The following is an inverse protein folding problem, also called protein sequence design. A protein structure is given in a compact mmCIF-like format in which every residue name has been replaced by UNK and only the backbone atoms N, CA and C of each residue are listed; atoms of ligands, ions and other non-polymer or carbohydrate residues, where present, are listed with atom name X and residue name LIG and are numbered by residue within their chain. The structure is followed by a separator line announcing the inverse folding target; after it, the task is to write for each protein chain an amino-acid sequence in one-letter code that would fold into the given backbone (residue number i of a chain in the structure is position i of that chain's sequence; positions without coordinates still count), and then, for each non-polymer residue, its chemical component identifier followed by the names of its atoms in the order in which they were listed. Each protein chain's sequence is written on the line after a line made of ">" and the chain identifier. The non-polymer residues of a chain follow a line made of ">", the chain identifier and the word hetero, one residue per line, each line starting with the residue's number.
data_IF_492106472231
#
_entry.id   IF_492106472231
#
_cell.length_a   1.000
_cell.length_b   1.000
_cell.length_c   1.000
_cell.angle_alpha   90.00
_cell.angle_beta   90.00
_cell.angle_gamma   90.00
#
_symmetry.space_group_name_H-M   'P 1'
#
loop_
_entity.id
_entity.type
_entity.pdbx_description
1 polymer ?
#
# COMPACT_ATOMS: atom_id res chain seq x y z
N UNK A 1 10.19 -29.92 -18.30
CA UNK A 1 11.82 -28.54 -18.37
C UNK A 1 12.10 -28.67 -17.23
N UNK A 2 13.16 -28.68 -16.75
CA UNK A 2 14.13 -28.62 -15.11
C UNK A 2 14.02 -27.18 -14.75
N UNK A 3 13.65 -27.14 -13.52
CA UNK A 3 13.43 -25.75 -13.15
C UNK A 3 14.63 -25.55 -11.26
N UNK A 4 15.47 -24.29 -12.09
CA UNK A 4 16.18 -23.92 -11.11
C UNK A 4 15.99 -22.54 -10.17
N UNK A 5 16.32 -22.78 -8.88
CA UNK A 5 15.67 -22.50 -8.06
C UNK A 5 16.72 -21.22 -7.38
N UNK A 6 16.33 -19.89 -7.03
CA UNK A 6 17.41 -18.68 -6.53
C UNK A 6 16.69 -18.49 -5.53
N UNK A 7 16.86 -17.54 -4.60
CA UNK A 7 16.72 -16.90 -3.35
C UNK A 7 16.69 -15.46 -3.15
N UNK A 8 16.08 -14.67 -3.35
CA UNK A 8 15.88 -13.17 -3.36
C UNK A 8 15.04 -12.57 -2.25
N UNK A 9 14.93 -13.87 -0.97
CA UNK A 9 13.24 -13.60 0.02
C UNK A 9 14.24 -12.52 1.24
N UNK A 10 15.40 -12.52 1.16
CA UNK A 10 16.04 -11.81 2.94
C UNK A 10 17.54 -10.73 1.48
N UNK A 11 17.34 -9.97 2.99
CA UNK A 11 18.61 -8.66 2.46
C UNK A 11 19.96 -8.86 2.11
N UNK A 12 20.27 -10.34 1.77
CA UNK A 12 21.44 -11.18 1.39
C UNK A 12 21.88 -11.58 0.14
N UNK A 13 20.05 -11.31 -0.56
CA UNK A 13 19.75 -11.73 -1.97
C UNK A 13 19.86 -10.68 -2.66
N UNK A 14 20.66 -9.37 -2.74
CA UNK A 14 20.36 -8.42 -3.88
C UNK A 14 20.48 -8.81 -5.31
N UNK A 15 22.01 -9.76 -5.56
CA UNK A 15 21.88 -9.97 -7.00
C UNK A 15 20.51 -11.05 -7.46
N UNK A 16 20.22 -12.01 -6.61
CA UNK A 16 19.08 -12.86 -7.33
C UNK A 16 18.08 -11.69 -7.42
N UNK A 17 17.49 -10.65 -6.64
CA UNK A 17 16.81 -9.13 -6.89
C UNK A 17 17.08 -8.62 -7.99
N UNK A 18 17.92 -9.08 -8.49
CA UNK A 18 18.54 -7.87 -9.52
C UNK A 18 17.57 -8.91 -10.84
N UNK A 19 18.06 -10.30 -10.41
CA UNK A 19 17.50 -11.09 -11.38
C UNK A 19 15.80 -11.66 -12.14
N UNK A 20 15.52 -11.13 -10.89
CA UNK A 20 13.96 -11.07 -10.66
C UNK A 20 13.33 -10.16 -11.18
N UNK A 21 14.20 -8.60 -11.32
CA UNK A 21 13.86 -7.59 -11.66
C UNK A 21 13.98 -8.13 -13.18
N UNK A 22 15.18 -8.38 -13.52
CA UNK A 22 15.07 -8.79 -14.97
C UNK A 22 14.47 -9.87 -15.65
N UNK A 23 13.92 -11.04 -14.73
CA UNK A 23 12.64 -11.45 -15.35
C UNK A 23 11.51 -10.73 -15.95
N UNK A 24 10.87 -9.60 -15.22
CA UNK A 24 10.01 -9.44 -15.01
C UNK A 24 9.91 -8.37 -16.39
N UNK A 25 11.13 -7.54 -16.21
CA UNK A 25 11.43 -6.08 -17.35
C UNK A 25 12.00 -5.97 -18.28
N UNK A 26 12.45 -6.81 -18.56
CA UNK A 26 14.04 -7.56 -19.63
C UNK A 26 12.21 -8.02 -21.07
N UNK A 27 12.68 -7.75 -22.20
CA UNK A 27 11.65 -7.75 -23.34
C UNK A 27 11.43 -8.87 -24.06
N UNK A 28 12.97 -9.70 -23.14
CA UNK A 28 13.07 -11.57 -23.93
C UNK A 28 12.31 -11.86 -22.63
N UNK A 29 12.11 -12.10 -21.58
CA UNK A 29 11.62 -12.86 -20.52
C UNK A 29 11.98 -14.03 -20.40
N UNK A 30 13.59 -13.91 -20.42
CA UNK A 30 14.53 -15.37 -19.96
C UNK A 30 13.96 -15.73 -19.05
N UNK A 31 14.58 -17.07 -18.96
CA UNK A 31 14.18 -17.72 -17.28
C UNK A 31 12.88 -17.97 -16.78
N UNK A 32 11.62 -16.74 -17.61
CA UNK A 32 10.87 -17.07 -17.13
C UNK A 32 9.52 -17.71 -18.53
N UNK A 33 9.48 -16.84 -19.21
CA UNK A 33 8.61 -17.18 -20.27
C UNK A 33 9.49 -17.72 -21.48
N UNK A 34 10.45 -17.91 -21.77
CA UNK A 34 11.27 -17.99 -23.07
C UNK A 34 12.69 -19.03 -21.53
N UNK A 35 13.03 -19.72 -21.90
CA UNK A 35 14.16 -20.69 -21.42
C UNK A 35 15.32 -20.49 -21.47
N UNK A 36 16.52 -20.37 -20.82
CA UNK A 36 18.00 -20.34 -20.54
C UNK A 36 18.24 -21.65 -21.46
N UNK A 37 19.37 -21.61 -21.95
CA UNK A 37 20.12 -22.61 -22.41
C UNK A 37 21.39 -22.73 -21.82
N UNK A 38 21.82 -23.92 -21.31
CA UNK A 38 23.02 -24.67 -20.20
C UNK A 38 24.33 -24.21 -21.15
N UNK A 39 25.36 -23.87 -20.62
CA UNK A 39 26.78 -23.37 -21.26
C UNK A 39 27.82 -23.62 -19.95
N UNK A 40 28.72 -24.75 -20.49
CA UNK A 40 29.36 -25.12 -19.48
C UNK A 40 30.67 -24.76 -20.01
N UNK A 41 30.83 -23.65 -21.30
CA UNK A 41 32.42 -23.76 -21.74
C UNK A 41 31.90 -22.01 -21.92
N UNK A 42 32.93 -21.54 -22.12
CA UNK A 42 33.21 -20.14 -22.26
C UNK A 42 32.08 -18.97 -21.59
N UNK A 43 32.57 -19.41 -19.97
CA UNK A 43 31.65 -18.67 -18.77
C UNK A 43 32.53 -17.40 -18.85
N UNK A 44 34.16 -17.58 -18.57
CA UNK A 44 35.02 -16.09 -18.34
C UNK A 44 34.74 -15.51 -19.84
N UNK A 45 34.29 -15.96 -20.80
CA UNK A 45 34.95 -15.03 -21.78
C UNK A 45 33.30 -14.27 -21.61
N UNK A 46 32.33 -14.81 -21.41
CA UNK A 46 30.50 -14.53 -21.07
C UNK A 46 30.80 -12.91 -20.31
N UNK A 47 30.96 -13.35 -19.03
CA UNK A 47 31.33 -12.65 -18.01
C UNK A 47 32.44 -11.24 -18.56
N UNK A 48 33.44 -11.70 -18.77
CA UNK A 48 34.30 -10.67 -19.18
C UNK A 48 33.51 -9.73 -20.40
N UNK A 49 32.66 -9.85 -21.35
CA UNK A 49 31.58 -9.19 -22.46
C UNK A 49 31.05 -8.32 -21.63
N UNK A 50 30.25 -9.17 -20.91
CA UNK A 50 29.43 -8.45 -20.14
C UNK A 50 29.37 -7.10 -18.63
N UNK A 51 30.44 -7.91 -18.08
CA UNK A 51 30.86 -7.52 -16.42
C UNK A 51 32.20 -7.05 -16.14
N UNK A 52 33.23 -7.17 -17.47
CA UNK A 52 34.53 -7.05 -17.12
C UNK A 52 34.98 -6.24 -18.61
N UNK A 53 36.31 -6.53 -18.70
CA UNK A 53 36.95 -5.50 -19.74
C UNK A 53 36.59 -5.88 -20.79
N UNK A 54 36.05 -7.08 -21.12
CA UNK A 54 35.73 -7.36 -22.56
C UNK A 54 34.39 -6.14 -23.12
N UNK A 55 34.15 -6.30 -22.76
CA UNK A 55 32.82 -5.35 -23.12
C UNK A 55 33.24 -3.71 -23.68
N UNK A 56 32.20 -3.41 -24.71
CA UNK A 56 32.67 -1.80 -24.97
C UNK A 56 32.69 -0.65 -23.97
N UNK A 57 31.69 -0.70 -22.76
CA UNK A 57 31.63 0.07 -21.77
C UNK A 57 32.07 -1.40 -20.21
N UNK A 58 33.16 -1.47 -19.54
CA UNK A 58 33.29 -2.31 -18.73
C UNK A 58 32.62 -1.55 -17.48
N UNK A 59 32.14 -2.65 -16.48
CA UNK A 59 31.59 -2.53 -15.69
C UNK A 59 31.93 -1.68 -14.86
N UNK A 60 31.34 -0.39 -14.14
CA UNK A 60 32.09 0.29 -13.01
C UNK A 60 31.61 0.06 -11.55
N UNK A 61 32.58 -0.50 -11.00
CA UNK A 61 31.66 -0.53 -9.17
C UNK A 61 31.69 0.77 -8.79
N UNK A 62 30.22 0.59 -7.92
CA UNK A 62 29.98 1.81 -7.50
C UNK A 62 29.88 1.67 -6.11
N UNK A 63 30.81 1.65 -5.46
CA UNK A 63 31.39 1.53 -3.93
C UNK A 63 30.39 2.68 -2.80
N UNK A 64 30.24 3.75 -3.56
CA UNK A 64 28.93 4.55 -3.37
C UNK A 64 27.92 4.22 -2.95
N UNK A 65 27.45 3.06 -3.53
CA UNK A 65 25.95 2.66 -3.47
C UNK A 65 26.26 1.30 -2.91
N UNK A 66 26.95 0.62 -3.07
CA UNK A 66 26.57 -0.89 -2.55
C UNK A 66 28.31 -1.11 -2.15
N UNK A 67 28.25 -1.43 -1.00
CA UNK A 67 29.24 -1.80 -0.76
C UNK A 67 30.09 -3.09 -1.13
N UNK A 68 31.24 -3.59 -1.03
CA UNK A 68 31.83 -4.20 -2.09
C UNK A 68 31.66 -4.66 -3.32
N UNK A 69 30.87 -3.80 -4.46
CA UNK A 69 30.20 -3.81 -5.12
C UNK A 69 30.80 -4.54 -6.40
N UNK A 70 29.83 -5.43 -7.00
CA UNK A 70 30.07 -6.25 -7.66
C UNK A 70 28.86 -6.71 -9.13
N UNK A 71 29.80 -6.86 -10.40
CA UNK A 71 28.80 -6.96 -11.49
C UNK A 71 28.19 -8.84 -11.35
N UNK A 72 26.61 -8.42 -10.81
CA UNK A 72 25.84 -9.47 -11.18
C UNK A 72 25.29 -10.15 -12.79
N UNK A 73 25.39 -10.58 -13.88
CA UNK A 73 24.75 -10.63 -14.88
C UNK A 73 23.67 -11.19 -15.37
N UNK A 74 22.70 -10.74 -15.60
CA UNK A 74 21.48 -11.82 -16.79
C UNK A 74 20.50 -11.09 -18.00
N UNK A 75 21.06 -12.27 -18.85
CA UNK A 75 21.38 -13.65 -18.77
C UNK A 75 22.58 -14.21 -17.92
N UNK A 76 22.50 -15.01 -17.63
CA UNK A 76 23.86 -15.63 -16.81
C UNK A 76 24.74 -16.15 -17.77
N UNK A 77 26.06 -15.58 -17.53
CA UNK A 77 26.92 -16.37 -18.09
C UNK A 77 27.30 -17.86 -18.12
N UNK A 78 26.63 -18.59 -17.31
CA UNK A 78 26.33 -19.65 -16.94
C UNK A 78 25.25 -20.08 -18.28
N UNK A 79 25.27 -19.59 -19.48
CA UNK A 79 23.92 -19.82 -20.33
C UNK A 79 24.97 -19.43 -21.81
N UNK A 80 24.14 -19.78 -23.09
CA UNK A 80 24.12 -19.64 -24.05
C UNK A 80 23.78 -17.99 -24.47
N UNK A 81 22.68 -17.64 -23.81
CA UNK A 81 22.03 -16.49 -23.90
C UNK A 81 22.73 -15.44 -23.74
N UNK A 82 23.63 -16.15 -22.28
CA UNK A 82 24.64 -14.90 -21.75
C UNK A 82 26.19 -13.95 -22.20
N UNK A 83 26.37 -13.03 -22.07
CA UNK A 83 27.29 -12.78 -22.16
C UNK A 83 27.16 -11.80 -23.06
N UNK A 84 26.38 -10.71 -23.27
CA UNK A 84 25.82 -9.48 -24.18
C UNK A 84 27.01 -7.98 -23.76
N UNK A 85 27.68 -7.84 -25.14
CA UNK A 85 27.86 -6.35 -24.51
C UNK A 85 27.46 -6.06 -23.48
N UNK A 86 28.53 -5.07 -22.45
CA UNK A 86 28.02 -4.59 -21.36
C UNK A 86 27.24 -3.41 -21.52
N UNK A 87 27.75 -2.51 -22.83
CA UNK A 87 27.21 -1.51 -22.77
C UNK A 87 25.55 -1.28 -23.52
N UNK A 88 24.89 -2.31 -23.93
CA UNK A 88 23.18 -2.64 -23.85
C UNK A 88 23.31 -3.28 -22.94
N UNK A 89 23.58 -3.73 -21.93
CA UNK A 89 22.73 -4.09 -20.57
C UNK A 89 22.15 -2.50 -19.73
N UNK A 90 20.99 -2.95 -19.13
CA UNK A 90 20.36 -2.03 -17.83
C UNK A 90 21.11 -2.06 -17.07
N UNK A 91 21.90 -1.23 -15.99
CA UNK A 91 21.94 -1.21 -14.92
C UNK A 91 21.46 -1.29 -13.62
N UNK A 92 21.07 -1.56 -12.81
CA UNK A 92 20.20 -1.75 -11.65
C UNK A 92 21.36 -2.04 -10.42
N UNK A 93 20.41 -1.35 -9.62
CA UNK A 93 20.65 -1.41 -7.94
C UNK A 93 19.38 -1.46 -7.30
N UNK A 94 19.63 -2.89 -6.90
CA UNK A 94 18.94 -3.33 -5.39
C UNK A 94 19.00 -3.10 -4.26
N UNK A 95 18.07 -2.54 -3.93
CA UNK A 95 17.90 -1.74 -2.51
C UNK A 95 16.76 -2.47 -1.30
N UNK A 96 17.65 -3.07 -0.58
CA UNK A 96 16.77 -3.67 0.15
C UNK A 96 15.64 -2.72 1.61
N UNK A 97 14.47 -3.33 1.28
CA UNK A 97 13.41 -2.49 1.96
C UNK A 97 12.41 -3.74 2.99
N UNK A 98 11.64 -3.30 3.74
CA UNK A 98 11.19 -3.56 4.86
C UNK A 98 9.77 -4.62 4.41
N UNK A 99 10.26 -5.58 3.59
CA UNK A 99 8.82 -6.43 2.84
C UNK A 99 8.94 -6.72 1.28
N UNK A 100 10.77 -6.50 0.67
CA UNK A 100 11.02 -6.87 -0.49
C UNK A 100 12.26 -5.56 -1.19
N UNK A 101 12.44 -6.18 -2.61
CA UNK A 101 13.64 -5.15 -2.78
C UNK A 101 12.68 -3.74 -4.03
N UNK A 102 13.61 -3.21 -3.43
CA UNK A 102 13.40 -1.79 -4.39
C UNK A 102 14.68 -1.92 -5.54
N UNK A 103 14.28 -2.14 -6.68
CA UNK A 103 15.19 -2.50 -7.91
C UNK A 103 15.55 -0.98 -8.97
N UNK A 104 16.59 0.06 -8.49
CA UNK A 104 16.70 0.91 -9.31
C UNK A 104 17.37 1.19 -10.52
N UNK A 105 16.46 1.34 -11.82
CA UNK A 105 16.93 1.04 -13.55
C UNK A 105 17.73 1.88 -12.96
N UNK A 106 19.26 2.06 -13.25
CA UNK A 106 20.15 3.70 -13.83
C UNK A 106 19.93 4.20 -15.29
N UNK A 107 20.58 5.49 -15.33
CA UNK A 107 19.86 5.92 -16.50
C UNK A 107 18.39 6.42 -17.09
N UNK A 108 17.49 6.05 -16.36
CA UNK A 108 16.13 5.40 -17.28
C UNK A 108 15.85 4.38 -17.72
N UNK A 109 16.35 3.64 -17.35
CA UNK A 109 16.05 2.27 -18.38
C UNK A 109 14.71 1.30 -18.21
N UNK A 110 14.19 1.54 -19.25
CA UNK A 110 13.07 1.14 -19.30
C UNK A 110 12.43 -0.17 -19.55
N UNK A 111 13.77 -1.13 -19.18
CA UNK A 111 13.22 -2.78 -19.63
C UNK A 111 13.48 -3.38 -21.08
N UNK A 112 13.85 -2.21 -22.02
CA UNK A 112 13.59 -2.62 -23.48
C UNK A 112 15.18 -3.35 -24.03
N UNK A 113 16.17 -3.46 -23.03
CA UNK A 113 17.65 -4.11 -22.69
C UNK A 113 17.13 -5.40 -23.21
N UNK A 114 18.47 -6.27 -23.80
CA UNK A 114 18.83 -7.25 -24.15
C UNK A 114 19.29 -8.41 -22.70
N UNK A 115 19.93 -7.58 -21.80
CA UNK A 115 20.36 -8.42 -20.78
C UNK A 115 20.56 -6.97 -19.18
N UNK A 116 20.71 -7.35 -18.19
CA UNK A 116 21.33 -6.56 -16.74
C UNK A 116 22.03 -6.99 -16.40
N UNK A 117 23.11 -5.71 -16.05
CA UNK A 117 24.47 -5.15 -14.87
C UNK A 117 23.53 -5.02 -13.44
N UNK A 118 23.69 -6.07 -12.80
CA UNK A 118 22.96 -5.79 -11.13
C UNK A 118 24.81 -5.64 -10.32
N UNK A 119 23.97 -4.42 -9.62
CA UNK A 119 25.07 -3.71 -8.76
C UNK A 119 24.80 -4.27 -7.42
N UNK A 120 25.36 -5.73 -6.94
CA UNK A 120 25.26 -6.37 -5.79
C UNK A 120 26.75 -6.27 -4.80
N UNK A 121 26.66 -6.51 -3.71
CA UNK A 121 27.74 -7.20 -3.25
C UNK A 121 28.43 -8.23 -3.65
N UNK A 122 29.92 -8.72 -3.66
CA UNK A 122 30.51 -9.73 -4.39
C UNK A 122 30.22 -11.20 -3.37
N UNK A 123 29.84 -10.56 -2.12
CA UNK A 123 28.73 -12.11 -1.44
C UNK A 123 27.81 -12.36 -1.98
N UNK A 124 26.84 -11.74 -1.99
CA UNK A 124 25.67 -12.27 -2.85
C UNK A 124 25.41 -12.27 -4.40
N UNK A 125 26.51 -11.98 -5.16
CA UNK A 125 26.83 -12.56 -6.36
C UNK A 125 27.07 -13.93 -6.19
N UNK A 126 28.01 -14.07 -5.21
CA UNK A 126 28.56 -15.89 -5.14
C UNK A 126 27.23 -16.71 -4.74
N UNK A 127 26.43 -16.09 -3.70
CA UNK A 127 25.56 -16.78 -3.47
C UNK A 127 24.72 -17.09 -4.22
N UNK A 128 24.31 -16.41 -5.36
CA UNK A 128 23.14 -16.34 -6.23
C UNK A 128 24.28 -17.55 -7.51
N UNK A 129 25.28 -17.51 -7.65
CA UNK A 129 26.12 -18.54 -8.40
C UNK A 129 25.49 -19.48 -7.81
N UNK A 130 26.34 -19.93 -6.66
CA UNK A 130 26.35 -21.27 -5.59
C UNK A 130 24.70 -21.78 -5.96
N UNK A 131 23.73 -21.18 -5.80
CA UNK A 131 22.07 -21.38 -6.10
C UNK A 131 22.00 -21.92 -7.67
N UNK A 132 22.41 -21.20 -8.60
CA UNK A 132 22.26 -21.47 -9.87
C UNK A 132 23.02 -22.94 -9.84
N UNK A 133 23.98 -23.17 -9.67
CA UNK A 133 25.14 -24.35 -9.85
C UNK A 133 24.52 -25.68 -9.30
N UNK A 134 24.31 -25.47 -7.98
CA UNK A 134 23.61 -26.66 -7.43
C UNK A 134 21.93 -26.69 -7.62
N UNK A 135 21.29 -26.09 -8.62
CA UNK A 135 20.21 -25.50 -9.09
C UNK A 135 20.63 -26.96 -10.34
N UNK A 136 21.32 -26.85 -11.28
CA UNK A 136 22.20 -27.07 -12.29
C UNK A 136 22.17 -29.28 -11.57
N UNK A 137 22.99 -29.05 -10.47
CA UNK A 137 23.28 -30.27 -10.23
C UNK A 137 21.77 -31.22 -9.20
N UNK A 138 21.42 -30.46 -9.02
CA UNK A 138 19.95 -30.86 -8.56
C UNK A 138 18.79 -31.63 -9.38
N UNK A 139 19.10 -30.72 -10.44
CA UNK A 139 18.07 -30.48 -11.66
C UNK A 139 18.69 -31.83 -12.83
N UNK A 140 19.92 -32.18 -12.71
CA UNK A 140 20.96 -32.21 -13.80
C UNK A 140 21.10 -31.71 -15.11
N UNK A 141 20.73 -30.53 -15.12
CA UNK A 141 20.52 -30.09 -16.20
C UNK A 141 22.29 -29.67 -16.73
N UNK A 142 22.73 -30.68 -17.83
CA UNK A 142 23.45 -30.90 -18.91
C UNK A 142 24.22 -29.83 -19.87
N UNK A 143 25.44 -29.58 -20.75
CA UNK A 143 25.20 -29.11 -21.46
C UNK A 143 24.14 -28.75 -22.49
N UNK A 144 23.60 -27.72 -22.53
CA UNK A 144 22.65 -27.59 -24.49
C UNK A 144 21.15 -27.53 -23.64
N UNK A 145 21.11 -28.06 -22.62
CA UNK A 145 19.62 -28.59 -21.57
C UNK A 145 19.08 -27.02 -21.58
N UNK A 146 17.78 -27.06 -21.69
CA UNK A 146 16.90 -26.07 -21.75
C UNK A 146 16.34 -26.20 -20.33
N UNK A 147 16.36 -24.53 -19.65
CA UNK A 147 16.09 -24.59 -18.14
C UNK A 147 15.21 -23.33 -17.49
N UNK A 148 14.33 -23.51 -16.81
CA UNK A 148 13.87 -22.02 -16.27
C UNK A 148 14.32 -21.87 -14.90
N UNK A 149 14.11 -20.49 -14.76
CA UNK A 149 14.42 -20.05 -13.06
C UNK A 149 13.44 -19.47 -12.54
N UNK A 150 13.29 -20.58 -11.27
CA UNK A 150 12.34 -19.63 -10.19
C UNK A 150 12.87 -18.72 -9.14
N UNK A 151 12.57 -17.35 -9.11
CA UNK A 151 13.36 -16.56 -8.15
C UNK A 151 12.20 -16.32 -7.20
N UNK A 152 12.10 -17.06 -5.98
CA UNK A 152 11.25 -16.14 -4.96
C UNK A 152 11.90 -14.97 -4.22
N UNK A 153 10.89 -14.01 -4.53
CA UNK A 153 11.28 -12.83 -3.94
C UNK A 153 9.88 -11.76 -4.42
N UNK A 154 10.66 -10.71 -3.92
CA UNK A 154 9.30 -9.35 -4.80
C UNK A 154 10.12 -8.37 -5.04
N UNK A 155 9.96 -7.98 -6.16
CA UNK A 155 10.36 -6.71 -6.95
C UNK A 155 9.54 -5.84 -6.56
N UNK A 156 8.42 -5.88 -6.31
CA UNK A 156 7.45 -4.54 -6.03
C UNK A 156 7.95 -3.63 -5.13
N UNK A 157 7.55 -2.31 -5.79
CA UNK A 157 8.05 -1.27 -5.06
C UNK A 157 7.24 -1.25 -3.82
N UNK A 158 7.86 -1.18 -2.57
CA UNK A 158 7.69 -1.33 -1.22
C UNK A 158 6.71 -0.25 -0.57
N UNK A 159 5.56 -0.14 0.16
CA UNK A 159 4.39 0.21 0.24
C UNK A 159 3.34 0.15 1.26
N UNK A 160 3.22 1.28 2.25
CA UNK A 160 2.48 1.26 3.55
C UNK A 160 1.27 -0.50 3.45
N UNK A 161 1.58 -0.65 4.32
CA UNK A 161 1.06 -2.19 4.92
C UNK A 161 -0.75 -2.26 3.96
N UNK A 162 -1.35 -1.05 4.52
CA UNK A 162 -2.45 -0.53 4.15
C UNK A 162 -2.95 -0.71 2.77
N UNK A 163 -1.65 -0.28 1.64
CA UNK A 163 -1.98 -0.17 0.31
C UNK A 163 -1.75 -1.70 -0.17
N UNK A 164 -0.79 -2.37 0.08
CA UNK A 164 -0.36 -3.91 -0.24
C UNK A 164 -1.81 -4.52 -0.12
N UNK A 165 -2.71 -4.02 0.11
CA UNK A 165 -4.52 -5.11 0.06
C UNK A 165 -5.57 -4.46 0.30
N UNK A 166 -6.24 -4.01 -0.76
CA UNK A 166 -7.91 -3.33 0.26
C UNK A 166 -8.38 -4.50 0.71
N UNK A 167 -9.02 -4.16 1.73
CA UNK A 167 -10.31 -5.50 2.33
C UNK A 167 -11.50 -5.11 1.34
N UNK A 168 -12.23 -6.31 1.33
CA UNK A 168 -13.21 -6.64 0.68
C UNK A 168 -14.41 -5.61 1.22
N UNK A 169 -14.86 -5.15 0.01
CA UNK A 169 -15.76 -4.11 0.03
C UNK A 169 -15.51 -2.21 -0.01
N UNK A 170 -13.64 -2.73 -0.03
CA UNK A 170 -13.50 -1.05 -0.19
C UNK A 170 -13.79 -0.57 -1.66
N UNK A 171 -13.79 0.79 -1.18
CA UNK A 171 -13.78 1.62 -2.90
C UNK A 171 -12.72 2.31 -2.88
N UNK A 172 -11.77 2.51 -4.54
CA UNK A 172 -10.61 3.29 -4.74
C UNK A 172 -10.81 4.61 -3.98
N UNK A 173 -9.94 5.21 -3.36
CA UNK A 173 -9.71 6.49 -2.97
C UNK A 173 -8.73 7.29 -3.12
N UNK A 174 -8.08 7.87 -4.60
CA UNK A 174 -6.94 8.21 -4.52
C UNK A 174 -6.05 6.72 -4.99
N UNK A 175 -4.79 7.27 -4.82
CA UNK A 175 -3.73 5.79 -4.35
C UNK A 175 -4.28 4.51 -3.29
N UNK A 176 -5.32 4.98 -2.91
CA UNK A 176 -5.56 4.47 -1.38
C UNK A 176 -6.72 3.46 -1.43
N UNK A 177 -8.06 3.43 -0.20
CA UNK A 177 -9.04 3.02 -0.35
C UNK A 177 -9.88 3.24 0.88
N UNK A 178 -11.16 3.62 0.88
CA UNK A 178 -12.28 3.87 1.98
C UNK A 178 -13.25 2.53 2.00
N UNK A 179 -13.50 1.97 3.04
CA UNK A 179 -14.48 0.75 3.80
C UNK A 179 -15.59 1.59 4.43
N UNK A 180 -16.82 1.24 3.98
CA UNK A 180 -17.55 2.01 5.03
C UNK A 180 -18.88 0.66 5.30
N UNK A 181 -19.35 0.31 6.54
CA UNK A 181 -19.59 -0.67 6.60
C UNK A 181 -21.11 -0.48 7.42
N UNK A 182 -22.41 -0.95 7.03
CA UNK A 182 -23.10 -0.35 7.95
C UNK A 182 -23.61 -2.13 8.99
N UNK A 183 -24.50 -1.86 9.58
CA UNK A 183 -25.41 -2.28 10.58
C UNK A 183 -27.02 -2.09 9.96
N UNK A 184 -27.80 -3.49 10.02
CA UNK A 184 -29.36 -2.88 10.13
C UNK A 184 -29.83 -2.45 11.00
N UNK A 185 -31.30 -1.75 10.94
CA UNK A 185 -31.91 -1.40 12.09
C UNK A 185 -32.75 -1.78 12.13
N UNK A 186 -33.92 -2.27 13.41
CA UNK A 186 -35.46 -2.11 12.83
C UNK A 186 -36.38 -1.03 12.96
N UNK A 187 -35.97 0.14 12.72
CA UNK A 187 -36.21 1.42 12.53
C UNK A 187 -35.38 2.88 11.47
N UNK A 188 -35.43 3.25 10.49
CA UNK A 188 -34.44 4.05 10.12
C UNK A 188 -34.27 5.46 10.67
N UNK A 189 -36.01 5.63 11.72
CA UNK A 189 -35.77 6.78 12.19
C UNK A 189 -36.99 6.17 13.65
N UNK A 190 -36.62 6.17 14.77
CA UNK A 190 -37.64 5.07 15.68
C UNK A 190 -38.23 6.37 16.68
N UNK A 191 -37.98 7.76 16.56
CA UNK A 191 -38.78 8.47 17.36
C UNK A 191 -39.99 9.12 16.64
N UNK A 192 -40.22 8.98 15.16
CA UNK A 192 -41.11 9.43 14.49
C UNK A 192 -42.36 8.49 14.92
N UNK A 193 -43.08 9.21 14.06
CA UNK A 193 -44.80 8.56 14.74
C UNK A 193 -46.14 8.70 13.44
N UNK A 194 -45.98 7.45 12.49
CA UNK A 194 -45.55 6.02 12.92
C UNK A 194 -43.47 6.09 13.10
N UNK A 195 -43.10 5.21 13.23
CA UNK A 195 -41.87 4.92 12.85
C UNK A 195 -41.57 4.51 12.13
N UNK A 196 -39.98 4.96 11.32
CA UNK A 196 -40.15 4.45 10.06
C UNK A 196 -39.78 2.93 9.65
N UNK A 197 -39.89 2.57 8.19
CA UNK A 197 -39.17 1.03 8.56
C UNK A 197 -38.03 0.97 8.40
N UNK A 198 -37.53 -0.46 8.33
CA UNK A 198 -36.11 -0.68 9.08
C UNK A 198 -35.42 -0.17 7.38
N UNK A 199 -34.04 -0.09 8.49
CA UNK A 199 -32.98 0.37 7.60
C UNK A 199 -31.54 0.09 7.77
N UNK A 200 -30.85 0.52 7.62
CA UNK A 200 -29.06 0.54 7.80
C UNK A 200 -28.37 1.79 8.59
N UNK A 201 -27.72 1.58 9.44
CA UNK A 201 -26.70 2.48 10.14
C UNK A 201 -25.52 2.36 9.85
N UNK A 202 -24.68 3.38 10.32
CA UNK A 202 -22.94 3.43 9.51
C UNK A 202 -22.79 2.52 11.04
N UNK A 203 -21.69 1.44 10.74
CA UNK A 203 -20.84 0.43 11.75
C UNK A 203 -19.38 0.95 11.95
N UNK A 204 -19.07 1.01 10.92
CA UNK A 204 -17.04 1.47 10.64
C UNK A 204 -16.87 1.73 9.76
N UNK A 205 -16.36 2.66 9.53
CA UNK A 205 -15.54 3.76 8.34
C UNK A 205 -13.52 3.15 8.69
N UNK A 206 -13.22 3.09 7.72
CA UNK A 206 -11.94 2.46 7.19
C UNK A 206 -11.22 3.29 5.96
N UNK A 207 -9.84 3.57 6.41
CA UNK A 207 -9.55 4.19 5.10
C UNK A 207 -7.91 4.00 5.11
N UNK A 208 -7.41 3.36 3.77
CA UNK A 208 -5.73 3.94 3.49
C UNK A 208 -5.48 4.85 2.48
N UNK A 209 -5.10 5.99 3.80
CA UNK A 209 -4.84 7.52 3.16
C UNK A 209 -3.85 7.57 2.32
N UNK A 210 -3.48 7.99 1.78
CA UNK A 210 -1.93 7.97 0.67
C UNK A 210 -1.68 9.21 0.69
N UNK A 211 -0.17 9.65 0.24
CA UNK A 211 0.28 10.96 -0.08
C UNK A 211 -1.10 11.56 -0.73
N UNK A 212 -1.65 11.32 -2.06
CA UNK A 212 -2.09 12.07 -2.86
C UNK A 212 -3.62 12.10 -1.90
N UNK A 213 -3.79 12.85 -1.82
CA UNK A 213 -5.44 12.88 -1.02
C UNK A 213 -5.70 13.81 -2.26
N UNK A 214 -7.38 13.16 -2.77
CA UNK A 214 -8.34 13.95 -3.16
C UNK A 214 -9.80 14.14 -2.58
N UNK A 215 -10.23 15.30 -2.34
CA UNK A 215 -11.50 15.59 -1.48
C UNK A 215 -12.58 14.71 -2.28
N UNK A 216 -13.29 14.44 -1.09
CA UNK A 216 -14.38 13.15 -1.13
C UNK A 216 -15.58 14.32 -1.62
N UNK A 217 -16.78 14.08 -1.25
CA UNK A 217 -17.83 14.79 -1.83
C UNK A 217 -18.92 15.35 -0.45
N UNK A 218 -19.76 16.08 -0.52
CA UNK A 218 -20.61 17.08 0.66
C UNK A 218 -21.79 16.14 1.04
N UNK A 219 -21.76 16.17 2.48
CA UNK A 219 -22.53 15.16 2.81
C UNK A 219 -23.97 15.55 3.08
N UNK A 220 -25.19 14.74 2.12
CA UNK A 220 -26.42 14.62 1.94
C UNK A 220 -27.58 13.83 2.32
N UNK A 221 -28.47 13.56 2.21
CA UNK A 221 -29.61 12.71 1.86
C UNK A 221 -30.06 13.35 3.33
N UNK A 222 -30.94 12.10 3.70
CA UNK A 222 -32.08 11.97 4.57
C UNK A 222 -31.28 9.99 5.01
N UNK A 223 -30.00 10.16 6.50
CA UNK A 223 -29.97 8.94 6.93
C UNK A 223 -30.10 8.47 8.15
N UNK A 224 -30.23 7.63 8.21
CA UNK A 224 -30.77 7.00 9.54
C UNK A 224 -30.28 7.64 11.18
N UNK A 225 -31.32 7.99 11.49
CA UNK A 225 -31.71 8.66 12.49
C UNK A 225 -31.59 10.35 12.34
N UNK A 226 -31.63 10.81 11.31
CA UNK A 226 -31.59 12.05 10.55
C UNK A 226 -32.78 12.30 11.33
N UNK A 227 -33.98 12.41 11.30
CA UNK A 227 -35.25 12.74 11.77
C UNK A 227 -35.31 12.74 13.12
N UNK A 228 -34.79 11.46 13.67
CA UNK A 228 -34.45 11.38 14.98
C UNK A 228 -33.77 12.45 16.01
N UNK A 229 -32.34 13.02 15.04
CA UNK A 229 -31.84 13.71 15.10
C UNK A 229 -32.64 15.34 15.64
N UNK A 230 -32.97 15.39 14.47
CA UNK A 230 -34.45 16.85 14.16
C UNK A 230 -35.17 16.93 15.05
N UNK A 231 -35.66 16.03 16.04
CA UNK A 231 -36.55 15.67 16.58
C UNK A 231 -36.00 16.28 18.05
N UNK A 232 -34.92 15.67 18.46
CA UNK A 232 -33.91 16.00 19.57
C UNK A 232 -33.67 17.23 19.58
N UNK A 233 -33.04 17.51 18.94
CA UNK A 233 -33.06 19.64 18.54
C UNK A 233 -33.74 20.03 18.81
N UNK A 234 -34.80 19.71 18.36
CA UNK A 234 -36.21 20.74 18.14
C UNK A 234 -36.66 21.11 19.47
N UNK A 235 -36.81 19.93 20.62
CA UNK A 235 -37.43 19.68 21.74
C UNK A 235 -36.68 20.41 22.83
N UNK A 236 -35.31 20.44 22.51
CA UNK A 236 -34.18 20.90 23.18
C UNK A 236 -33.25 22.25 22.94
N UNK A 237 -33.65 22.82 21.85
CA UNK A 237 -33.65 24.42 21.87
C UNK A 237 -31.79 24.37 21.79
N UNK A 238 -31.14 24.04 21.49
CA UNK A 238 -29.70 23.63 21.75
C UNK A 238 -28.83 25.15 21.14
N UNK A 239 -29.07 25.88 20.52
CA UNK A 239 -28.30 27.07 19.92
C UNK A 239 -27.41 26.29 19.21
N UNK A 240 -27.11 25.20 18.58
CA UNK A 240 -26.26 24.73 17.28
C UNK A 240 -26.82 24.18 16.49
N UNK A 241 -26.39 23.58 15.11
CA UNK A 241 -27.41 23.39 14.20
C UNK A 241 -26.81 21.57 14.43
N UNK A 242 -26.85 20.68 13.58
CA UNK A 242 -27.11 19.28 12.94
C UNK A 242 -26.37 19.49 12.28
N UNK A 243 -25.66 18.42 11.79
CA UNK A 243 -24.59 18.27 10.76
C UNK A 243 -24.57 16.72 10.62
N UNK A 244 -24.23 16.16 9.51
CA UNK A 244 -24.13 15.10 8.48
C UNK A 244 -22.55 14.96 9.04
N UNK A 245 -22.07 14.10 9.83
CA UNK A 245 -20.53 14.03 10.16
C UNK A 245 -20.45 12.46 9.53
N UNK A 246 -19.17 13.05 8.53
CA UNK A 246 -17.99 12.23 7.84
C UNK A 246 -17.41 11.32 8.72
N UNK A 247 -17.72 9.62 8.58
CA UNK A 247 -17.11 9.01 9.87
C UNK A 247 -15.46 9.37 8.96
N UNK A 248 -15.20 9.10 7.44
CA UNK A 248 -13.94 9.66 7.22
C UNK A 248 -14.04 11.14 6.59
N UNK A 249 -13.21 11.91 6.99
CA UNK A 249 -13.78 12.80 6.11
C UNK A 249 -13.83 13.50 5.10
N UNK A 250 -14.13 14.38 3.86
CA UNK A 250 -14.31 14.83 2.82
C UNK A 250 -13.19 15.30 2.46
N UNK A 251 -12.16 16.32 3.39
CA UNK A 251 -10.85 16.26 2.75
C UNK A 251 -9.58 15.48 2.81
N UNK A 252 -9.94 14.08 3.26
CA UNK A 252 -8.99 12.73 2.94
C UNK A 252 -9.96 11.62 2.16
N UNK A 253 -10.80 11.83 1.09
CA UNK A 253 -11.54 11.57 -0.03
C UNK A 253 -12.55 10.71 0.62
N UNK A 254 -13.09 11.29 2.00
CA UNK A 254 -14.16 10.53 2.32
C UNK A 254 -15.92 11.07 1.24
N UNK A 255 -16.59 10.07 1.24
CA UNK A 255 -17.84 10.54 0.42
C UNK A 255 -18.80 10.87 1.12
N UNK A 256 -19.86 11.47 0.86
CA UNK A 256 -20.90 11.59 1.75
C UNK A 256 -22.60 11.75 1.08
N UNK A 257 -22.25 11.94 -0.60
CA UNK A 257 -23.36 12.10 -1.67
C UNK A 257 -24.80 11.45 -1.71
N UNK A 258 -25.14 11.61 -2.29
CA UNK A 258 -26.62 10.44 -2.25
C UNK A 258 -26.27 9.19 -3.82
N UNK A 259 -25.87 9.50 -4.34
CA UNK A 259 -25.09 9.07 -5.79
C UNK A 259 -24.13 7.78 -5.61
N UNK A 260 -22.97 8.14 -4.64
CA UNK A 260 -21.82 7.53 -4.83
C UNK A 260 -21.66 6.82 -3.67
N UNK A 261 -22.71 6.14 -2.73
CA UNK A 261 -22.72 5.59 -1.58
C UNK A 261 -22.34 6.46 -0.46
N UNK A 262 -22.29 7.36 -0.21
CA UNK A 262 -21.58 8.18 0.89
C UNK A 262 -22.10 8.12 2.11
N UNK A 263 -23.56 8.13 2.10
CA UNK A 263 -24.72 8.17 3.23
C UNK A 263 -23.80 7.12 4.05
N UNK A 264 -23.52 5.28 3.78
CA UNK A 264 -22.77 4.86 4.41
C UNK A 264 -21.38 5.48 5.41
N UNK A 265 -20.64 6.53 5.25
CA UNK A 265 -20.17 7.39 5.65
C UNK A 265 -20.66 8.01 6.82
N UNK A 266 -22.01 8.40 6.81
CA UNK A 266 -22.73 9.62 7.37
C UNK A 266 -23.24 9.21 8.94
N UNK A 267 -23.44 9.83 9.68
CA UNK A 267 -23.96 9.71 11.07
C UNK A 267 -24.71 11.31 11.36
N UNK A 268 -25.83 11.27 11.91
CA UNK A 268 -26.09 12.71 12.60
C UNK A 268 -25.67 12.89 13.97
N UNK A 269 -24.79 14.13 13.85
CA UNK A 269 -24.27 15.06 15.11
C UNK A 269 -24.56 16.50 15.14
N UNK A 270 -23.82 16.61 16.26
CA UNK A 270 -23.88 18.39 16.18
C UNK A 270 -22.48 18.89 15.72
N UNK A 271 -23.06 20.03 14.76
CA UNK A 271 -22.16 20.87 14.05
C UNK A 271 -21.15 21.15 15.02
N UNK A 272 -21.42 21.89 15.85
CA UNK A 272 -20.38 22.17 17.25
C UNK A 272 -20.19 21.03 18.34
N UNK A 273 -19.40 20.51 18.73
CA UNK A 273 -18.90 19.42 19.39
C UNK A 273 -18.30 18.65 18.50
N UNK A 274 -19.33 17.20 18.18
CA UNK A 274 -18.59 16.15 17.42
C UNK A 274 -17.72 16.30 16.17
N UNK A 275 -18.56 17.05 15.23
CA UNK A 275 -18.50 17.41 14.30
C UNK A 275 -16.66 18.51 14.11
N UNK A 276 -17.18 19.55 14.74
CA UNK A 276 -15.77 20.68 14.75
C UNK A 276 -16.16 20.91 16.28
N UNK A 277 -15.12 22.27 16.34
CA UNK A 277 -14.71 22.29 17.85
C UNK A 277 -13.12 21.42 18.42
N UNK A 278 -13.32 21.92 19.90
CA UNK A 278 -11.89 21.17 20.07
C UNK A 278 -11.60 20.35 21.52
N UNK A 279 -11.54 19.09 22.04
CA UNK A 279 -11.53 18.22 20.71
C UNK A 279 -12.53 17.96 19.78
N UNK A 280 -12.75 17.60 18.68
CA UNK A 280 -13.49 17.26 18.15
C UNK A 280 -13.34 16.00 16.88
N UNK A 281 -14.13 15.31 16.18
CA UNK A 281 -13.72 15.14 14.92
C UNK A 281 -12.40 15.52 13.56
N UNK A 282 -12.74 17.13 13.46
CA UNK A 282 -11.99 17.79 13.15
C UNK A 282 -10.42 17.87 13.26
N UNK A 283 -10.36 17.59 15.18
CA UNK A 283 -9.17 18.10 15.57
C UNK A 283 -8.11 16.61 15.21
N UNK A 284 -8.87 15.91 14.99
CA UNK A 284 -7.83 14.46 14.04
C UNK A 284 -7.40 14.34 12.96
N UNK A 285 -9.17 14.62 12.29
CA UNK A 285 -8.87 14.98 10.67
C UNK A 285 -7.98 15.96 10.43
N UNK A 286 -7.70 16.98 11.08
CA UNK A 286 -6.37 17.83 10.68
C UNK A 286 -5.50 17.22 10.87
N UNK A 287 -4.97 16.44 11.52
CA UNK A 287 -3.86 15.79 12.05
C UNK A 287 -3.26 15.06 11.16
N UNK A 288 -4.28 14.02 10.26
CA UNK A 288 -4.23 13.31 9.20
C UNK A 288 -3.68 14.01 8.23
N UNK A 289 -4.55 15.25 8.14
CA UNK A 289 -4.51 16.36 6.51
C UNK A 289 -2.85 17.01 6.45
N UNK A 290 -2.07 17.09 7.68
CA UNK A 290 -1.11 17.41 8.36
C UNK A 290 -0.04 16.65 8.37
N UNK A 291 -0.45 15.14 8.03
CA UNK A 291 0.78 14.19 8.32
C UNK A 291 0.83 13.71 6.37
N UNK A 292 0.25 13.86 6.06
CA UNK A 292 -0.10 13.75 4.63
C UNK A 292 0.35 14.78 3.28
N UNK A 293 0.33 15.69 3.70
CA UNK A 293 1.16 17.02 3.21
C UNK A 293 2.06 16.94 3.54
N UNK A 294 2.96 16.19 4.91
CA UNK A 294 4.63 16.90 5.42
C UNK A 294 5.89 16.19 4.02
N UNK A 295 6.79 16.91 3.53
CA UNK A 295 7.36 16.11 2.91
C UNK A 295 8.01 15.58 3.36
N UNK A 296 8.33 14.69 3.97
CA UNK A 296 8.61 13.57 4.78
C UNK A 296 7.90 12.38 4.88
N UNK A 297 6.63 12.42 4.10
CA UNK A 297 5.11 11.23 4.40
C UNK A 297 5.97 11.25 2.51
N UNK A 298 6.30 10.06 2.25
CA UNK A 298 7.05 9.35 1.07
C UNK A 298 5.74 9.09 -0.13
N UNK A 299 5.44 8.48 -1.10
CA UNK A 299 5.17 8.33 -1.74
C UNK A 299 4.08 7.02 -1.81
N UNK A 300 4.75 6.43 -1.01
CA UNK A 300 4.29 5.10 -0.95
C UNK A 300 4.06 4.82 0.30
N UNK A 301 4.08 5.73 1.47
CA UNK A 301 3.76 5.53 2.60
C UNK A 301 2.06 6.29 2.58
N UNK A 302 1.05 5.65 3.76
CA UNK A 302 0.20 5.39 3.52
C UNK A 302 -0.22 5.72 5.44
N UNK A 303 -1.72 6.46 5.92
CA UNK A 303 -2.43 6.20 6.65
C UNK A 303 -3.22 5.70 6.87
N UNK A 304 -3.06 4.86 7.53
CA UNK A 304 -4.33 3.50 8.19
C UNK A 304 -4.95 3.97 9.23
N UNK A 305 -6.50 4.48 8.74
CA UNK A 305 -7.44 5.50 9.92
C UNK A 305 -8.50 4.84 9.99
N UNK A 306 -9.07 4.68 10.99
CA UNK A 306 -10.90 3.55 11.43
C UNK A 306 -11.16 4.81 12.12
N UNK A 307 -12.73 4.79 12.31
CA UNK A 307 -13.98 5.30 13.00
C UNK A 307 -14.83 4.64 12.97
N UNK A 308 -15.42 4.08 14.63
CA UNK A 308 -16.20 3.48 15.08
C UNK A 308 -17.57 3.94 15.62
N UNK A 309 -18.43 4.13 15.03
CA UNK A 309 -19.53 4.58 15.95
C UNK A 309 -20.13 3.86 17.03
N UNK A 310 -19.91 4.13 18.41
CA UNK A 310 -20.82 4.07 19.61
C UNK A 310 -21.95 3.85 19.82
N UNK A 311 -22.86 2.92 20.04
CA UNK A 311 -24.33 2.75 20.14
C UNK A 311 -24.88 2.10 21.33
N UNK A 312 -25.91 2.49 22.02
CA UNK A 312 -26.30 2.17 23.32
C UNK A 312 -26.51 1.31 23.01
N UNK A 313 -27.64 0.72 21.68
CA UNK A 313 -27.80 -0.63 21.89
C UNK A 313 -28.08 -0.85 20.47
N UNK A 314 -28.39 -2.21 20.31
CA UNK A 314 -28.85 -2.49 18.67
C UNK A 314 -29.58 -1.58 18.15
N UNK A 315 -30.74 -0.95 18.57
CA UNK A 315 -32.04 -0.41 18.29
C UNK A 315 -31.74 1.28 17.70
N UNK A 316 -30.40 1.57 18.07
CA UNK A 316 -30.27 3.03 18.55
C UNK A 316 -29.83 3.23 16.64
N UNK A 317 -30.49 4.58 16.34
CA UNK A 317 -29.81 5.03 15.05
C UNK A 317 -29.21 6.22 14.94
N UNK A 318 -28.95 6.93 16.11
CA UNK A 318 -27.78 7.71 16.24
C UNK A 318 -26.56 7.36 17.12
N UNK A 319 -25.40 7.05 16.99
CA UNK A 319 -24.25 7.27 17.80
C UNK A 319 -24.30 8.15 18.90
N UNK A 320 -23.81 7.91 20.34
CA UNK A 320 -23.42 8.50 21.82
C UNK A 320 -22.25 8.99 21.51
N UNK A 321 -21.45 8.76 20.05
CA UNK A 321 -19.67 9.10 20.44
C UNK A 321 -19.62 8.20 18.61
N UNK A 322 -18.21 8.64 18.95
CA UNK A 322 -17.33 7.90 17.86
C UNK A 322 -15.89 7.57 18.46
N UNK A 323 -15.60 6.53 18.21
CA UNK A 323 -13.80 6.01 18.47
C UNK A 323 -13.04 6.16 16.84
N UNK A 324 -11.86 6.84 17.19
CA UNK A 324 -10.95 6.93 16.16
C UNK A 324 -9.87 6.43 16.78
N UNK A 325 -9.20 6.20 15.51
CA UNK A 325 -7.75 5.81 15.66
C UNK A 325 -6.96 6.31 14.34
N UNK A 326 -5.71 6.48 14.53
CA UNK A 326 -4.79 6.76 12.84
C UNK A 326 -3.61 5.78 13.06
N UNK A 327 -3.21 5.11 11.96
CA UNK A 327 -1.74 5.09 12.54
C UNK A 327 -0.80 5.34 11.05
N UNK A 328 0.54 6.17 11.22
CA UNK A 328 1.53 6.16 9.89
C UNK A 328 1.84 4.91 9.81
N UNK A 329 1.73 4.07 8.46
CA UNK A 329 2.41 2.93 7.74
C UNK A 329 3.24 3.46 6.88
N UNK A 330 4.82 3.76 6.80
CA UNK A 330 6.16 3.81 6.10
C UNK A 330 5.77 2.39 4.94
N UNK A 331 6.71 2.83 4.04
CA UNK A 331 6.98 1.59 2.60
C UNK A 331 7.80 1.51 3.48
N UNK A 332 8.94 1.96 4.39
CA UNK A 332 9.59 0.95 5.33
C UNK A 332 9.56 0.12 6.35
N UNK A 333 8.30 -0.02 5.88
CA UNK A 333 7.09 -1.34 7.00
C UNK A 333 7.43 -0.64 8.55
N UNK A 334 8.19 0.08 8.68
CA UNK A 334 7.88 0.96 10.14
C UNK A 334 6.36 1.30 10.15
N UNK A 335 5.87 1.81 11.59
CA UNK A 335 4.67 1.85 11.78
C UNK A 335 4.46 3.11 13.40
N UNK A 336 3.85 3.70 13.48
CA UNK A 336 3.69 4.88 14.47
C UNK A 336 2.24 5.20 14.21
N UNK A 337 1.41 5.23 15.66
CA UNK A 337 0.38 5.86 16.33
C UNK A 337 0.67 7.23 15.34
N UNK A 338 -0.31 7.63 14.44
CA UNK A 338 -0.46 9.39 14.34
C UNK A 338 -1.18 9.78 15.65
N UNK A 339 -2.10 9.17 16.17
CA UNK A 339 -3.14 9.51 17.30
C UNK A 339 -3.60 8.00 18.01
N UNK A 340 -3.41 7.91 19.09
CA UNK A 340 -4.12 7.05 20.06
C UNK A 340 -5.90 6.35 19.69
N UNK A 341 -5.82 5.58 20.19
CA UNK A 341 -7.69 5.30 19.91
C UNK A 341 -8.29 6.72 21.25
N UNK A 342 -8.93 7.74 20.19
CA UNK A 342 -9.76 8.34 20.86
C UNK A 342 -11.34 8.28 20.86
N UNK A 343 -11.92 9.14 22.22
CA UNK A 343 -13.32 8.78 21.81
C UNK A 343 -14.08 10.20 21.98
N UNK A 344 -15.05 10.31 20.92
CA UNK A 344 -15.40 11.69 20.41
C UNK A 344 -16.78 11.79 21.00
N UNK A 345 -17.55 12.38 22.31
CA UNK A 345 -19.15 12.05 22.46
C UNK A 345 -20.04 12.93 21.39
N UNK A 346 -21.37 12.16 20.77
CA UNK A 346 -21.99 12.79 19.99
C UNK A 346 -23.26 14.43 20.98
N UNK A 347 -21.92 14.96 21.57
CA UNK A 347 -22.73 15.89 22.63
C UNK A 347 -22.27 17.19 22.33
N UNK A 348 -23.75 18.12 22.50
CA UNK A 348 -23.46 19.43 22.25
C UNK A 348 -21.91 20.19 22.70
N UNK A 349 -21.71 20.93 21.95
CA UNK A 349 -19.81 21.73 22.01
C UNK A 349 -19.02 20.65 23.25
N UNK A 350 -18.06 20.92 23.81
CA UNK A 350 -17.85 19.93 25.01
C UNK A 350 -18.20 20.21 26.45
N UNK A 351 -19.69 20.32 26.30
CA UNK A 351 -20.61 20.21 27.98
C UNK A 351 -20.75 19.17 28.39
N UNK A 352 -20.84 17.85 27.78
CA UNK A 352 -21.06 16.44 28.10
C UNK A 352 -22.91 16.67 28.00
N UNK A 353 -23.39 17.27 27.44
CA UNK A 353 -24.68 17.67 27.88
C UNK A 353 -25.37 17.42 26.14
N UNK A 354 -26.75 17.01 26.11
CA UNK A 354 -27.61 17.07 25.40
C UNK A 354 -26.83 15.73 24.03
N UNK A 355 -26.58 15.08 24.79
CA UNK A 355 -26.01 13.81 23.73
C UNK A 355 -27.17 13.37 22.73
N UNK A 356 -26.68 13.45 21.22
CA UNK A 356 -27.66 13.05 20.64
C UNK A 356 -28.14 10.95 20.37
N UNK A 357 -27.06 10.26 20.86
CA UNK A 357 -27.06 9.09 21.06
C UNK A 357 -28.55 8.51 21.52
N UNK A 358 -29.31 7.58 21.37
CA UNK A 358 -30.52 7.26 21.36
C UNK A 358 -30.64 6.08 21.64
#
# INVERSE_FOLDING_TARGET
>A
MPVVKLNAASSAGSAAAGYLWAQENLADGWGRTKPLTRAKDGIADRTSRTCGSGGSEPFQARTDLVADDSCGEFPFAATHEGGTDGARCAEVVPNWSSGGWDVYPMNGDDGSRPCARVHASAASVQAADTQLFEGFASQRVVEADEFKVEITGSTAEPQAACLRSAPTGALPSSDGWIRNTTQAVPHRNKTTSPPDPAGTRASTAQACISKNVVEGSPAEGDITGWQDAQEFARTHSPGTQLARCHLIANILGGKGGLRDGGQDNLVPCWQVGMNTGTPSMRTYEFAAQTAVANAAFGPNDAIYYQVVPDYVDSTSTIPQGVTMSATVERADGTSQPLFPEVHITNTQRNTGLLNLGN
#
